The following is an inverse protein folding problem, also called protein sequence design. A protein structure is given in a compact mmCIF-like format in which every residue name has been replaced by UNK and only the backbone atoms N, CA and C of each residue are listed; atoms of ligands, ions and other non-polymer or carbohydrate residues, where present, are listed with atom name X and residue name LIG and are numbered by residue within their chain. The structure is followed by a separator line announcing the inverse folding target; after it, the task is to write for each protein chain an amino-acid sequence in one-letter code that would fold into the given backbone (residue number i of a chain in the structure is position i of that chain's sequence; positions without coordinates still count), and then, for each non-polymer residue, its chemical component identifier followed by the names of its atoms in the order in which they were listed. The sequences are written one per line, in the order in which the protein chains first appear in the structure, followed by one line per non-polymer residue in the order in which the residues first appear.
data_IF_341196667242
#
_entry.id   IF_341196667242
#
_cell.length_a   1.000
_cell.length_b   1.000
_cell.length_c   1.000
_cell.angle_alpha   90.00
_cell.angle_beta   90.00
_cell.angle_gamma   90.00
#
_symmetry.space_group_name_H-M   'P 1'
#
loop_
_entity.id
_entity.type
_entity.pdbx_description
1 polymer ?
#
# COMPACT_ATOMS: atom_id res chain seq x y z
N UNK A 1 6.60 13.81 4.08
CA UNK A 1 7.11 13.16 4.67
C UNK A 1 8.05 12.76 3.86
N UNK A 2 8.76 12.15 4.35
CA UNK A 2 9.79 11.86 3.80
C UNK A 2 10.32 10.58 3.19
N UNK A 3 9.46 9.62 3.20
CA UNK A 3 9.21 8.48 2.92
C UNK A 3 9.08 8.28 1.54
N UNK A 4 8.68 9.43 0.90
CA UNK A 4 8.22 9.24 -0.21
C UNK A 4 9.41 9.96 -0.91
N UNK A 5 10.64 9.89 -0.30
CA UNK A 5 11.62 10.45 -0.99
C UNK A 5 11.97 9.85 -2.23
N UNK A 6 11.21 8.79 -2.82
CA UNK A 6 10.82 8.15 -4.03
C UNK A 6 12.48 7.72 -4.31
N UNK A 7 13.54 7.78 -3.28
CA UNK A 7 14.52 7.34 -3.46
C UNK A 7 14.85 5.52 -4.14
N UNK A 8 14.71 5.98 -4.96
CA UNK A 8 14.62 4.38 -5.72
C UNK A 8 15.37 3.43 -4.87
N UNK A 9 14.90 1.98 -4.31
CA UNK A 9 15.97 1.13 -3.80
C UNK A 9 17.05 0.76 -4.46
N UNK A 10 18.03 0.94 -3.92
CA UNK A 10 19.31 0.33 -4.84
C UNK A 10 20.05 -1.20 -4.46
N UNK A 11 20.25 -1.67 -4.79
CA UNK A 11 20.57 -3.10 -4.44
C UNK A 11 22.17 -3.48 -5.38
N UNK A 12 22.68 -3.91 -4.72
CA UNK A 12 24.10 -4.70 -5.34
C UNK A 12 24.16 -5.93 -5.35
N UNK A 13 24.06 -6.60 -6.39
CA UNK A 13 24.05 -8.03 -6.78
C UNK A 13 24.82 -8.16 -7.44
N UNK A 14 25.56 -9.04 -7.21
CA UNK A 14 27.35 -9.55 -8.24
C UNK A 14 28.04 -8.24 -8.04
N UNK A 15 27.84 -7.50 -7.18
CA UNK A 15 28.45 -5.80 -7.83
C UNK A 15 27.73 -4.92 -8.39
N UNK A 16 26.92 -5.48 -8.78
CA UNK A 16 26.06 -4.17 -9.71
C UNK A 16 24.83 -3.05 -9.11
N UNK A 17 24.77 -2.32 -9.32
CA UNK A 17 23.10 -1.80 -8.30
C UNK A 17 22.14 -2.21 -9.50
N UNK A 18 21.20 -2.49 -8.95
CA UNK A 18 20.19 -2.87 -9.43
C UNK A 18 19.29 -1.97 -8.58
N UNK A 19 18.88 -1.20 -9.65
CA UNK A 19 17.97 -0.21 -8.99
C UNK A 19 16.39 -0.47 -9.40
N UNK A 20 15.64 -0.44 -8.50
CA UNK A 20 14.32 -1.25 -8.36
C UNK A 20 13.25 0.18 -7.81
N UNK A 21 12.47 -0.17 -8.61
CA UNK A 21 10.94 1.50 -8.21
C UNK A 21 10.56 0.55 -7.40
N UNK A 22 10.33 0.67 -6.15
CA UNK A 22 9.66 0.21 -4.98
C UNK A 22 8.53 0.58 -4.70
N UNK A 23 8.53 2.23 -5.17
CA UNK A 23 7.73 3.07 -4.69
C UNK A 23 6.53 3.30 -5.97
N UNK A 24 5.64 3.26 -5.62
CA UNK A 24 4.41 3.94 -7.08
C UNK A 24 3.28 5.36 -6.83
N UNK A 25 3.14 6.09 -7.29
CA UNK A 25 2.61 7.09 -7.15
C UNK A 25 0.97 6.73 -8.32
N UNK A 26 0.43 5.98 -7.31
CA UNK A 26 -1.03 6.01 -7.76
C UNK A 26 -1.91 6.97 -7.97
N UNK A 27 -2.42 7.98 -9.07
CA UNK A 27 -3.69 8.62 -9.38
C UNK A 27 -4.56 8.38 -10.07
N UNK A 28 -4.45 7.01 -9.90
CA UNK A 28 -6.53 6.54 -10.47
C UNK A 28 -7.03 6.21 -9.25
N UNK A 29 -8.60 6.62 -9.99
CA UNK A 29 -10.26 6.06 -9.10
C UNK A 29 -9.87 4.65 -8.27
N UNK A 30 -9.27 3.72 -8.83
CA UNK A 30 -8.98 2.18 -8.43
C UNK A 30 -7.96 1.84 -8.75
N UNK A 31 -7.20 1.01 -7.87
CA UNK A 31 -6.08 0.98 -7.92
C UNK A 31 -5.71 -0.55 -7.76
N UNK A 32 -5.16 -1.59 -8.32
CA UNK A 32 -4.75 -3.02 -7.50
C UNK A 32 -3.51 -2.92 -7.56
N UNK A 33 -2.80 -3.23 -6.55
CA UNK A 33 -1.28 -3.48 -6.45
C UNK A 33 -0.93 -4.36 -7.00
N UNK A 34 0.58 -4.00 -7.09
CA UNK A 34 1.33 -4.90 -8.53
C UNK A 34 2.54 -5.05 -7.62
N UNK A 35 2.93 -5.66 -6.86
CA UNK A 35 4.16 -5.76 -6.17
C UNK A 35 5.01 -4.88 -5.69
N UNK A 36 4.78 -3.53 -6.10
CA UNK A 36 5.05 -2.23 -5.18
C UNK A 36 5.09 -2.70 -3.43
N UNK A 37 6.08 -2.47 -3.38
CA UNK A 37 7.01 -2.24 -1.56
C UNK A 37 5.91 -0.82 -0.97
N UNK A 38 5.79 0.17 -1.54
CA UNK A 38 5.07 1.47 -1.25
C UNK A 38 4.55 1.51 -2.35
N UNK A 39 2.90 2.07 -2.20
CA UNK A 39 2.32 3.27 -2.75
C UNK A 39 1.74 4.51 -2.28
N UNK A 40 1.92 5.51 -3.07
CA UNK A 40 1.59 6.62 -2.77
C UNK A 40 -0.20 7.21 -3.44
N UNK A 41 -0.88 7.46 -2.64
CA UNK A 41 -2.68 7.61 -3.30
C UNK A 41 -2.79 9.06 -3.41
N UNK A 42 -2.49 9.48 -4.84
CA UNK A 42 -2.66 10.85 -4.74
C UNK A 42 -3.76 11.06 -5.70
N UNK A 43 -5.17 10.75 -5.49
CA UNK A 43 -5.93 11.20 -6.39
C UNK A 43 -7.15 12.80 -5.96
N UNK A 44 -7.76 13.01 -6.96
CA UNK A 44 -8.08 14.05 -6.73
C UNK A 44 -9.51 14.07 -6.13
N UNK A 45 -10.00 12.44 -5.91
CA UNK A 45 -11.58 12.12 -5.94
C UNK A 45 -10.99 10.94 -4.37
N UNK A 46 -11.84 10.17 -4.00
CA UNK A 46 -11.89 9.32 -3.27
C UNK A 46 -11.18 8.08 -3.78
N UNK A 47 -10.16 7.44 -3.89
CA UNK A 47 -9.49 6.49 -4.65
C UNK A 47 -10.07 4.89 -3.59
N UNK A 48 -10.27 4.10 -4.66
CA UNK A 48 -10.17 2.46 -3.93
C UNK A 48 -8.70 1.33 -4.71
N UNK A 49 -8.27 1.19 -3.24
CA UNK A 49 -7.24 0.63 -3.72
C UNK A 49 -6.89 -0.88 -3.30
N UNK A 50 -6.61 -1.69 -3.72
CA UNK A 50 -7.52 -3.13 -3.98
C UNK A 50 -5.46 -3.97 -3.57
N UNK A 51 -5.82 -4.94 -2.53
CA UNK A 51 -4.00 -5.70 -2.38
C UNK A 51 -4.43 -6.57 -2.86
N UNK A 52 -2.89 -6.34 -3.81
CA UNK A 52 -3.17 -8.22 -4.41
C UNK A 52 -2.33 -8.88 -3.57
N UNK A 53 -2.71 -10.24 -3.51
CA UNK A 53 -1.87 -10.85 -2.50
C UNK A 53 -0.78 -11.68 -3.36
N UNK A 54 -1.48 -11.85 -5.31
CA UNK A 54 -0.62 -12.54 -5.83
C UNK A 54 0.64 -11.83 -6.08
N UNK A 55 1.14 -10.94 -6.20
CA UNK A 55 2.40 -10.17 -6.37
C UNK A 55 2.68 -9.78 -4.99
N UNK A 56 2.31 -9.52 -3.90
CA UNK A 56 3.20 -9.25 -3.09
C UNK A 56 2.42 -9.47 -1.97
N UNK A 57 3.03 -9.91 -0.73
CA UNK A 57 2.39 -10.41 0.70
C UNK A 57 2.74 -9.01 1.89
N UNK A 58 3.43 -7.97 1.02
CA UNK A 58 3.33 -6.90 2.25
C UNK A 58 3.50 -5.86 1.23
N UNK A 59 3.26 -4.62 2.04
CA UNK A 59 2.97 -3.37 1.42
C UNK A 59 2.66 -2.18 2.43
N UNK A 60 3.17 -0.73 2.10
CA UNK A 60 2.91 0.39 3.03
C UNK A 60 1.87 1.16 2.00
N UNK A 61 1.11 1.97 2.05
CA UNK A 61 0.05 2.46 1.43
C UNK A 61 0.04 3.73 2.26
N UNK A 62 0.34 4.79 1.50
CA UNK A 62 0.70 6.43 1.99
C UNK A 62 -0.61 6.96 1.14
N UNK A 63 -1.65 7.27 1.77
CA UNK A 63 -2.80 8.24 1.13
C UNK A 63 -2.74 10.02 1.16
N UNK A 64 -2.56 10.52 0.25
CA UNK A 64 -2.50 12.15 -0.16
C UNK A 64 -3.67 12.71 -0.08
N UNK A 65 -4.88 11.26 0.03
CA UNK A 65 -6.27 12.22 -0.08
C UNK A 65 -7.18 10.62 0.78
N UNK A 66 -8.63 10.77 0.84
CA UNK A 66 -8.91 9.68 1.66
C UNK A 66 -9.68 8.42 0.70
N UNK A 67 -8.80 7.36 1.23
CA UNK A 67 -8.27 6.13 0.45
C UNK A 67 -9.11 4.89 1.31
N UNK A 68 -10.01 3.86 0.12
CA UNK A 68 -10.70 2.95 0.65
C UNK A 68 -9.41 1.91 0.42
N UNK A 69 -8.80 0.95 1.02
CA UNK A 69 -8.21 0.03 0.99
C UNK A 69 -9.46 -1.06 1.19
N UNK A 70 -8.81 -2.55 0.22
CA UNK A 70 -9.84 -3.76 0.57
C UNK A 70 -8.77 -4.64 -0.04
N UNK A 71 -9.17 -5.73 0.54
CA UNK A 71 -8.37 -6.99 0.51
C UNK A 71 -8.77 -7.64 -1.00
N UNK A 72 -7.85 -8.31 -1.94
CA UNK A 72 -8.39 -8.90 -2.73
C UNK A 72 -9.24 -10.51 -2.16
N UNK A 73 -8.24 -11.03 -1.51
CA UNK A 73 -9.47 -12.12 -0.78
C UNK A 73 -8.90 -11.70 0.91
N UNK A 74 -10.34 -13.13 1.21
CA UNK A 74 -10.20 -12.94 2.86
C UNK A 74 -10.50 -10.99 3.57
N UNK A 75 -9.82 -10.91 4.41
CA UNK A 75 -10.43 -9.85 5.02
C UNK A 75 -8.57 -9.44 5.97
N UNK A 76 -9.94 -8.39 5.98
CA UNK A 76 -8.21 -7.01 6.66
C UNK A 76 -8.88 -7.33 8.18
N UNK A 77 -7.48 -7.67 8.82
CA UNK A 77 -7.31 -8.24 10.43
C UNK A 77 -8.82 -9.16 10.87
N UNK A 78 -8.73 -9.93 9.90
CA UNK A 78 -10.55 -10.83 9.87
C UNK A 78 -11.23 -10.65 10.00
N UNK A 79 -11.27 -9.19 9.94
CA UNK A 79 -12.90 -8.25 10.42
C UNK A 79 -13.22 -7.80 9.22
N UNK A 80 -12.54 -7.19 8.61
CA UNK A 80 -12.95 -5.86 7.61
C UNK A 80 -12.95 -6.27 6.22
N UNK A 81 -14.10 -6.17 5.76
CA UNK A 81 -14.28 -6.36 4.61
C UNK A 81 -12.99 -4.90 3.31
N UNK A 82 -13.16 -4.11 3.97
CA UNK A 82 -12.35 -2.38 3.66
C UNK A 82 -12.28 -1.97 5.08
N UNK A 83 -11.14 -0.99 4.35
CA UNK A 83 -10.94 0.16 5.75
C UNK A 83 -10.40 1.64 5.28
N UNK A 84 -10.73 2.03 5.88
CA UNK A 84 -10.79 3.89 5.39
C UNK A 84 -9.63 4.14 6.08
N UNK A 85 -8.48 4.79 4.92
CA UNK A 85 -7.27 5.79 5.08
C UNK A 85 -7.63 7.59 4.83
N UNK A 86 -7.26 7.89 5.81
CA UNK A 86 -7.60 9.51 5.68
C UNK A 86 -6.52 9.92 5.35
N UNK A 87 -6.70 11.16 5.11
CA UNK A 87 -5.60 12.12 4.12
C UNK A 87 -4.21 11.99 5.03
N UNK A 88 -3.51 11.77 4.29
CA UNK A 88 -2.29 11.61 5.13
C UNK A 88 -1.53 10.30 5.82
N UNK A 89 -2.43 9.65 5.79
CA UNK A 89 -2.32 8.14 6.82
C UNK A 89 -1.52 7.53 6.11
N UNK A 90 -0.57 6.85 6.88
CA UNK A 90 0.57 5.68 6.41
C UNK A 90 0.11 4.23 6.92
N UNK A 91 -0.14 3.25 6.09
CA UNK A 91 -0.56 1.88 6.54
C UNK A 91 0.01 0.97 5.62
N UNK A 92 0.64 0.55 7.00
CA UNK A 92 1.67 -1.07 6.51
C UNK A 92 0.80 -2.47 6.52
N UNK A 93 0.74 -2.89 5.63
CA UNK A 93 -0.34 -3.97 5.15
C UNK A 93 1.11 -5.83 5.35
N UNK A 94 0.60 -6.92 5.95
CA UNK A 94 1.07 -8.08 5.45
C UNK A 94 0.22 -8.86 5.07
N UNK A 95 -0.11 -9.87 4.34
CA UNK A 95 -0.48 -11.14 3.73
C UNK A 95 -0.30 -12.16 4.71
N UNK A 96 -1.12 -13.00 4.91
CA UNK A 96 -1.00 -14.20 5.61
C UNK A 96 -1.90 -14.79 6.01
N UNK A 97 -1.66 -16.10 5.90
CA UNK A 97 -2.97 -17.14 6.41
C UNK A 97 -4.15 -16.47 5.72
N UNK A 98 -4.44 -16.49 4.29
CA UNK A 98 -5.58 -15.89 3.89
C UNK A 98 -5.94 -14.37 4.36
N UNK A 99 -5.25 -14.01 5.08
CA UNK A 99 -5.89 -12.29 5.15
C UNK A 99 -4.76 -11.72 5.38
N UNK A 100 -5.24 -10.30 5.06
CA UNK A 100 -4.57 -9.11 5.15
C UNK A 100 -3.98 -8.15 6.46
N UNK A 101 -3.05 -8.14 7.51
CA UNK A 101 -2.80 -7.27 8.66
C UNK A 101 -2.29 -6.82 8.58
N UNK A 102 -2.85 -5.27 9.22
CA UNK A 102 -2.29 -4.00 9.59
C UNK A 102 -1.03 -4.42 10.38
N UNK A 103 -0.01 -3.93 10.21
CA UNK A 103 1.09 -4.22 11.15
C UNK A 103 1.27 -2.62 12.14
N UNK A 104 1.31 -1.90 11.13
CA UNK A 104 1.12 -0.29 11.45
C UNK A 104 0.51 0.70 11.18
N UNK A 105 -0.36 1.65 11.57
CA UNK A 105 -1.32 2.71 10.85
C UNK A 105 -1.15 3.99 11.61
N UNK A 106 -1.36 4.98 10.65
CA UNK A 106 -1.37 6.16 11.09
C UNK A 106 -2.00 7.32 10.27
N UNK A 107 -3.42 7.25 11.12
CA UNK A 107 -4.45 7.77 10.41
C UNK A 107 -5.69 6.89 9.51
N UNK A 108 -5.57 5.76 10.16
CA UNK A 108 -6.73 5.08 9.70
C UNK A 108 -7.90 5.02 10.41
N UNK A 109 -9.02 5.28 10.10
CA UNK A 109 -10.38 5.35 10.12
C UNK A 109 -11.19 3.59 10.31
N UNK A 110 -11.53 3.31 11.09
CA UNK A 110 -12.61 2.03 10.73
C UNK A 110 -13.66 2.63 9.92
N UNK A 111 -14.09 1.86 9.20
CA UNK A 111 -15.42 2.07 8.80
C UNK A 111 -16.51 0.94 9.15
#
# INVERSE_FOLDING_TARGET
MAILRTIPSKRFINGEIIETSEVAVISESEYKTNGEACIVVRSVAKSVVILDSITTDHIVVKSMTDVVIKPDVGKIDEEFDEVLADKYACIEFRFCAGNWYILSSDGLKSS
#
